data_IF_176561777478
#
_entry.id   IF_176561777478
#
_cell.length_a   1.000
_cell.length_b   1.000
_cell.length_c   1.000
_cell.angle_alpha   90.00
_cell.angle_beta   90.00
_cell.angle_gamma   90.00
#
_symmetry.space_group_name_H-M   'P 1'
#
loop_
_entity.id
_entity.type
_entity.pdbx_description
1 polymer ?
#
# COMPACT_ATOMS: atom_id res chain seq x y z
N UNK A 1 -2.50 1.94 9.09
CA UNK A 1 -2.44 3.13 7.81
C UNK A 1 -3.29 3.43 7.17
N UNK A 2 -3.35 5.03 6.92
CA UNK A 2 -5.01 5.33 6.00
C UNK A 2 -3.76 5.59 4.91
N UNK A 3 -4.16 5.43 3.85
CA UNK A 3 -3.16 5.39 2.32
C UNK A 3 -4.22 5.78 0.92
N UNK A 4 -3.74 6.50 0.45
CA UNK A 4 -4.66 7.33 -1.06
C UNK A 4 -3.41 7.46 -2.28
N UNK A 5 -4.22 6.96 -3.38
CA UNK A 5 -3.68 7.50 -4.76
C UNK A 5 -4.47 8.74 -5.78
N UNK A 6 -3.40 9.58 -6.11
CA UNK A 6 -4.20 10.59 -6.62
C UNK A 6 -3.92 10.58 -8.04
N UNK A 7 -4.59 10.83 -9.57
CA UNK A 7 -3.96 10.71 -10.71
C UNK A 7 -4.63 12.08 -11.34
N UNK A 8 -3.41 12.82 -11.69
CA UNK A 8 -3.55 13.74 -12.59
C UNK A 8 -4.58 13.67 -13.98
N UNK A 9 -5.72 14.56 -14.06
CA UNK A 9 -6.24 14.10 -15.57
C UNK A 9 -5.51 15.04 -16.71
N UNK A 10 -4.78 16.20 -16.18
CA UNK A 10 -4.28 16.96 -17.35
C UNK A 10 -2.64 16.51 -17.09
N UNK A 11 -1.87 16.17 -16.23
CA UNK A 11 -0.83 16.12 -16.50
C UNK A 11 -0.70 14.80 -16.23
N UNK A 12 0.71 13.74 -17.12
CA UNK A 12 1.11 12.55 -17.22
C UNK A 12 2.04 12.12 -15.55
N UNK A 13 1.02 12.15 -14.54
CA UNK A 13 1.79 11.80 -13.50
C UNK A 13 0.82 11.58 -12.42
N UNK A 14 0.52 10.50 -11.57
CA UNK A 14 0.39 10.11 -10.35
C UNK A 14 1.06 10.36 -8.94
N UNK A 15 0.40 10.95 -7.89
CA UNK A 15 1.06 11.09 -6.33
C UNK A 15 0.26 9.76 -5.79
N UNK A 16 1.06 9.80 -4.33
CA UNK A 16 0.35 8.58 -3.83
C UNK A 16 0.97 9.33 -2.71
N UNK A 17 -0.04 9.27 -1.52
CA UNK A 17 0.17 9.25 0.13
C UNK A 17 -0.22 8.26 0.88
N UNK A 18 0.63 8.14 2.38
CA UNK A 18 0.12 7.69 3.17
C UNK A 18 0.80 7.52 4.83
N UNK A 19 -0.13 7.51 5.33
CA UNK A 19 -0.29 8.52 6.64
C UNK A 19 -0.04 7.07 8.00
N UNK A 20 0.77 7.16 9.00
CA UNK A 20 0.85 6.24 9.63
C UNK A 20 0.32 7.19 11.14
N UNK A 21 -0.40 5.99 11.97
CA UNK A 21 -0.98 6.87 13.20
C UNK A 21 -0.74 5.64 14.28
N UNK A 22 -0.81 5.90 15.50
CA UNK A 22 -0.59 4.63 16.44
C UNK A 22 -1.81 4.37 16.66
N UNK A 23 -2.21 3.24 17.70
CA UNK A 23 -3.62 3.12 18.42
C UNK A 23 -4.65 4.07 18.94
N UNK A 24 -3.67 5.29 19.35
CA UNK A 24 -4.30 6.50 20.14
C UNK A 24 -5.05 7.33 19.10
N UNK A 25 -4.41 7.09 17.38
CA UNK A 25 -4.64 7.97 16.46
C UNK A 25 -3.56 9.22 16.48
N UNK A 26 -2.32 9.30 17.29
CA UNK A 26 -1.57 10.56 17.34
C UNK A 26 -0.82 9.79 15.92
N UNK A 27 -0.39 10.65 14.98
CA UNK A 27 0.30 10.71 13.88
C UNK A 27 1.97 10.51 14.29
N UNK A 28 2.18 9.46 13.40
CA UNK A 28 3.94 8.97 13.32
C UNK A 28 4.85 9.42 12.43
N UNK A 29 4.32 9.21 11.14
CA UNK A 29 4.97 9.91 10.35
C UNK A 29 3.82 9.51 8.61
N UNK A 30 4.02 9.96 7.96
CA UNK A 30 3.50 9.91 6.56
C UNK A 30 4.60 10.00 5.18
N UNK A 31 4.36 9.71 4.41
CA UNK A 31 5.11 10.12 2.88
C UNK A 31 3.94 10.13 1.61
N UNK A 32 4.94 11.02 1.02
CA UNK A 32 4.47 11.19 -0.66
C UNK A 32 5.07 10.56 -1.40
N UNK A 33 5.35 10.15 -2.72
CA UNK A 33 5.67 9.95 -3.94
C UNK A 33 5.18 10.47 -5.26
N UNK A 34 5.55 11.04 -6.32
CA UNK A 34 5.47 11.22 -7.20
C UNK A 34 6.02 10.38 -8.20
N UNK A 35 4.88 9.54 -9.46
CA UNK A 35 5.37 8.66 -9.96
C UNK A 35 4.73 9.25 -11.39
N UNK A 36 5.28 8.28 -12.82
CA UNK A 36 4.55 8.76 -13.91
C UNK A 36 3.13 8.02 -13.44
N UNK A 37 2.10 8.53 -14.70
CA UNK A 37 1.00 8.29 -14.41
C UNK A 37 0.66 6.52 -14.80
N UNK A 38 -0.56 5.84 -14.03
CA UNK A 38 -0.70 4.32 -14.39
C UNK A 38 -2.17 4.12 -14.41
N UNK A 39 -2.49 2.92 -14.04
CA UNK A 39 -4.15 2.42 -14.23
C UNK A 39 -3.88 2.80 -12.09
N UNK A 40 -5.05 3.01 -12.00
CA UNK A 40 -5.97 3.05 -10.87
C UNK A 40 -5.44 2.23 -9.55
N UNK A 41 -5.95 0.66 -10.07
CA UNK A 41 -5.02 -0.25 -9.26
C UNK A 41 -3.31 -0.81 -9.04
N UNK A 42 -2.70 -0.08 -10.01
CA UNK A 42 -1.11 -0.01 -9.84
C UNK A 42 -1.07 1.13 -8.89
N UNK A 43 -1.56 2.60 -8.56
CA UNK A 43 -1.18 2.92 -7.98
C UNK A 43 -1.45 3.44 -6.65
N UNK A 44 -2.77 2.02 -6.36
CA UNK A 44 -3.54 1.68 -5.13
C UNK A 44 -2.37 1.01 -4.55
N UNK A 45 -1.93 0.09 -5.43
CA UNK A 45 -1.19 -1.19 -5.10
C UNK A 45 0.31 -0.61 -4.46
N UNK A 46 0.71 0.35 -5.65
CA UNK A 46 1.91 1.06 -5.12
C UNK A 46 2.03 1.85 -3.92
N UNK A 47 0.36 2.30 -3.72
CA UNK A 47 0.12 2.85 -2.45
C UNK A 47 0.86 2.22 -1.35
N UNK A 48 0.18 1.37 -1.35
CA UNK A 48 0.03 0.15 -0.28
C UNK A 48 1.38 -0.81 -0.12
N UNK A 49 2.33 -1.39 -1.07
CA UNK A 49 3.31 -0.97 -0.94
C UNK A 49 4.83 -0.27 -0.71
N UNK A 50 4.79 0.80 -0.69
CA UNK A 50 5.54 1.79 -0.55
C UNK A 50 5.10 1.48 1.41
N UNK A 51 4.30 1.47 1.88
CA UNK A 51 3.51 2.05 3.03
C UNK A 51 3.79 0.37 4.18
N UNK A 52 3.87 -0.68 3.35
CA UNK A 52 4.80 -1.47 4.07
C UNK A 52 5.66 -2.19 4.18
N UNK A 53 6.89 -0.89 3.18
CA UNK A 53 8.33 -1.03 2.87
C UNK A 53 8.58 -0.32 4.37
N UNK A 54 8.04 0.85 4.47
CA UNK A 54 8.15 2.19 5.54
C UNK A 54 7.84 1.57 6.69
N UNK A 55 7.29 0.71 7.07
CA UNK A 55 6.65 0.12 8.15
C UNK A 55 7.53 -0.95 8.54
N UNK A 56 7.63 -1.83 7.94
CA UNK A 56 8.84 -2.95 7.83
C UNK A 56 10.18 -2.54 8.50
N UNK A 57 10.43 -1.29 7.51
CA UNK A 57 12.61 -0.87 7.81
C UNK A 57 11.74 -0.41 9.58
N UNK A 58 10.82 0.62 9.91
CA UNK A 58 10.96 1.02 10.70
C UNK A 58 9.95 -0.35 12.41
N UNK A 59 10.30 -0.87 11.63
CA UNK A 59 10.43 -2.14 12.95
C UNK A 59 8.78 -2.28 13.31
N UNK A 60 8.16 -1.86 13.12
CA UNK A 60 6.29 -1.78 13.09
C UNK A 60 6.11 -3.46 12.97
N UNK A 61 5.85 -4.20 13.74
CA UNK A 61 5.08 -5.52 13.25
C UNK A 61 3.65 -5.82 13.54
N UNK A 62 3.31 -5.08 13.53
CA UNK A 62 1.46 -4.65 13.66
C UNK A 62 1.17 -3.55 12.90
N UNK A 63 0.21 -4.01 11.78
CA UNK A 63 -0.26 -2.83 10.64
C UNK A 63 -1.71 -3.16 10.55
N UNK A 64 -2.69 -1.97 10.80
CA UNK A 64 -3.94 -2.51 10.31
C UNK A 64 -4.01 -1.65 9.12
N UNK A 65 -4.27 -1.95 7.42
CA UNK A 65 -4.60 -1.62 6.56
C UNK A 65 -5.71 -0.82 6.12
N UNK A 66 -6.00 0.23 6.22
CA UNK A 66 -7.29 0.90 5.38
C UNK A 66 -6.83 0.87 4.04
N UNK A 67 -7.79 0.23 2.79
CA UNK A 67 -7.74 0.48 1.81
C UNK A 67 -9.45 0.37 1.24
N UNK A 68 -9.27 1.41 0.09
CA UNK A 68 -10.77 1.51 -0.42
C UNK A 68 -10.90 0.83 -1.35
N UNK A 69 -9.81 -0.21 -2.15
CA UNK A 69 -10.26 -0.63 -3.41
C UNK A 69 -10.46 -2.45 -2.78
N UNK A 70 -11.57 -2.49 -2.87
CA UNK A 70 -11.84 -3.98 -2.72
C UNK A 70 -11.15 -4.84 -3.22
N UNK A 71 -11.25 -4.48 -4.69
CA UNK A 71 -10.51 -5.36 -5.89
C UNK A 71 -9.18 -6.11 -5.04
N UNK A 72 -8.91 -4.79 -4.81
CA UNK A 72 -6.54 -4.93 -4.53
C UNK A 72 -7.00 -5.53 -3.41
N UNK A 73 -7.91 -5.35 -2.04
CA UNK A 73 -7.84 -6.07 -1.13
C UNK A 73 -8.32 -7.98 -1.06
N UNK A 74 -9.34 -7.96 -2.04
CA UNK A 74 -9.77 -9.28 -2.44
C UNK A 74 -8.47 -9.93 -3.08
N UNK A 75 -7.49 -9.58 -3.92
CA UNK A 75 -6.40 -9.79 -4.33
C UNK A 75 -5.53 -10.44 -3.60
N UNK A 76 -5.06 -9.77 -2.41
CA UNK A 76 -4.52 -9.80 -1.15
C UNK A 76 -4.66 -10.85 -0.45
N UNK A 77 -6.17 -11.44 -0.33
CA UNK A 77 -7.03 -12.34 0.67
C UNK A 77 -6.75 -13.53 -0.32
N UNK A 78 -6.76 -13.58 -1.41
CA UNK A 78 -7.00 -14.65 -1.99
C UNK A 78 -6.22 -15.45 -2.43
N UNK A 79 -4.55 -14.85 -2.13
CA UNK A 79 -3.06 -15.47 -1.96
C UNK A 79 -2.68 -15.32 -3.87
N UNK A 80 -4.13 -14.84 -4.79
CA UNK A 80 -3.66 -14.80 -6.22
C UNK A 80 -2.40 -13.78 -6.93
N UNK A 81 -2.02 -13.14 -5.72
CA UNK A 81 -1.10 -12.00 -6.06
C UNK A 81 0.38 -12.71 -6.62
N UNK A 82 -0.09 -13.89 -6.01
CA UNK A 82 1.99 -14.92 -6.01
C UNK A 82 2.36 -14.81 -7.69
N UNK A 83 1.01 -15.10 -8.56
CA UNK A 83 1.47 -15.67 -9.68
C UNK A 83 0.90 -14.51 -10.41
N UNK A 84 0.55 -13.02 -10.29
CA UNK A 84 0.48 -11.72 -10.88
C UNK A 84 1.17 -11.33 -11.63
N UNK A 85 0.84 -11.37 -12.98
CA UNK A 85 2.06 -10.23 -13.71
C UNK A 85 2.41 -8.83 -13.42
N UNK A 86 1.80 -8.04 -12.15
CA UNK A 86 2.13 -7.20 -11.66
C UNK A 86 2.93 -7.40 -10.65
N UNK A 87 3.90 -6.61 -10.82
CA UNK A 87 5.40 -6.97 -9.65
C UNK A 87 4.81 -6.12 -8.34
N UNK A 88 3.78 -5.38 -8.35
CA UNK A 88 3.60 -5.06 -7.32
C UNK A 88 2.64 -5.95 -6.31
N UNK A 89 1.68 -6.68 -6.49
CA UNK A 89 0.84 -7.62 -6.35
C UNK A 89 2.18 -8.61 -5.61
N UNK A 90 3.28 -9.17 -6.32
CA UNK A 90 4.08 -10.25 -5.68
C UNK A 90 4.93 -9.94 -4.81
N UNK A 91 5.76 -8.28 -4.64
CA UNK A 91 6.29 -7.74 -3.97
C UNK A 91 5.02 -7.68 -2.66
N UNK A 92 4.04 -6.77 -2.77
CA UNK A 92 3.40 -7.42 -1.47
C UNK A 92 3.10 -8.28 -0.66
N UNK A 93 2.85 -9.74 -1.89
CA UNK A 93 2.72 -10.82 -1.22
C UNK A 93 3.91 -11.35 -0.52
N UNK A 94 4.89 -11.06 -0.59
CA UNK A 94 6.14 -11.00 -0.19
C UNK A 94 6.17 -10.57 1.28
N UNK A 95 5.62 -8.89 1.51
CA UNK A 95 5.32 -8.97 2.72
C UNK A 95 4.30 -9.08 3.40
N UNK A 96 3.39 -9.58 3.08
CA UNK A 96 2.26 -10.25 3.69
C UNK A 96 2.44 -11.44 4.81
N UNK A 97 3.31 -12.48 3.88
CA UNK A 97 4.33 -13.36 4.38
C UNK A 97 5.55 -13.58 5.02
N UNK A 98 5.82 -12.02 5.36
CA UNK A 98 6.83 -12.12 6.77
C UNK A 98 6.73 -12.35 8.47
N UNK A 99 7.07 -11.97 8.97
CA UNK A 99 6.85 -12.16 10.59
C UNK A 99 6.32 -10.58 10.92
N UNK A 100 4.78 -10.53 11.03
CA UNK A 100 3.96 -9.88 11.35
C UNK A 100 2.69 -9.67 11.51
N UNK A 101 1.45 -9.06 12.19
CA UNK A 101 0.39 -8.73 12.42
C UNK A 101 0.06 -7.95 11.87
N UNK A 102 -0.47 -8.27 10.58
CA UNK A 102 -1.56 -7.76 9.76
C UNK A 102 -3.07 -7.79 9.45
N UNK A 103 -3.44 -6.56 9.70
CA UNK A 103 -5.44 -6.53 9.39
C UNK A 103 -5.41 -5.59 8.39
N UNK A 104 -6.31 -5.94 7.44
CA UNK A 104 -7.50 -5.32 6.43
C UNK A 104 -8.76 -4.92 7.30
#
# INVERSE_FOLDING_TARGET
MNSDGTMSLKDDYASIRGDFRDTNGQWLCGYSLKMSKETVFRIEARVILEGLHITWEKSYRQLEIECDNALLVESFLAGSATNSNLVELRLINGYLNRNWKLRF
#
